data_IF_035567280672
#
_entry.id   IF_035567280672
#
_cell.length_a   1.000
_cell.length_b   1.000
_cell.length_c   1.000
_cell.angle_alpha   90.00
_cell.angle_beta   90.00
_cell.angle_gamma   90.00
#
_symmetry.space_group_name_H-M   'P 1'
#
loop_
_entity.id
_entity.type
_entity.pdbx_description
1 polymer ?
#
# COMPACT_ATOMS: atom_id res chain seq x y z
N UNK A 1 -20.40 7.37 0.01
CA UNK A 1 -20.58 5.78 -0.83
C UNK A 1 -22.45 5.84 -1.64
N UNK A 2 -23.38 6.21 -0.73
CA UNK A 2 -24.37 6.60 -1.83
C UNK A 2 -24.43 7.57 -2.32
N UNK A 3 -23.50 8.70 -2.55
CA UNK A 3 -23.27 9.52 -3.87
C UNK A 3 -22.99 8.61 -5.56
N UNK A 4 -22.08 7.81 -4.96
CA UNK A 4 -21.23 6.69 -6.16
C UNK A 4 -22.04 5.89 -5.99
N UNK A 5 -22.79 5.06 -5.21
CA UNK A 5 -23.99 4.31 -5.91
C UNK A 5 -25.07 5.00 -6.91
N UNK A 6 -25.58 6.28 -6.53
CA UNK A 6 -26.78 7.12 -7.06
C UNK A 6 -26.22 7.23 -8.70
N UNK A 7 -24.69 7.45 -8.76
CA UNK A 7 -24.24 7.79 -10.24
C UNK A 7 -24.17 6.68 -10.88
N UNK A 8 -23.52 5.45 -10.51
CA UNK A 8 -23.34 4.50 -11.03
C UNK A 8 -24.62 3.69 -11.32
N UNK A 9 -25.81 3.29 -10.56
CA UNK A 9 -26.46 2.50 -10.86
C UNK A 9 -28.03 3.22 -11.02
N UNK A 10 -28.15 4.62 -10.29
CA UNK A 10 -29.62 5.41 -10.65
C UNK A 10 -30.15 4.59 -9.44
N UNK A 11 -29.95 4.13 -8.47
CA UNK A 11 -30.97 3.59 -7.52
C UNK A 11 -30.25 4.33 -5.82
N UNK A 12 -30.92 4.70 -5.31
CA UNK A 12 -30.76 5.08 -3.84
C UNK A 12 -31.49 4.03 -2.52
N UNK A 13 -29.92 3.29 -2.04
CA UNK A 13 -30.63 1.92 -1.69
C UNK A 13 -30.23 3.28 -0.11
N UNK A 14 -31.11 2.27 0.95
CA UNK A 14 -30.11 3.04 2.32
C UNK A 14 -28.84 2.20 2.31
N UNK A 15 -28.10 3.13 3.45
CA UNK A 15 -26.69 2.28 3.78
C UNK A 15 -26.65 1.64 4.16
N UNK A 16 -27.53 1.50 5.06
CA UNK A 16 -27.83 0.07 6.46
C UNK A 16 -27.72 -1.34 5.27
N UNK A 17 -28.63 -0.87 4.25
CA UNK A 17 -29.12 -2.50 3.39
C UNK A 17 -27.88 -2.74 2.73
N UNK A 18 -27.06 -1.57 2.28
CA UNK A 18 -25.71 -1.87 1.41
C UNK A 18 -24.33 -2.35 2.53
N UNK A 19 -24.52 -2.07 3.70
CA UNK A 19 -23.47 -2.56 4.54
C UNK A 19 -23.71 -4.20 5.14
N UNK A 20 -25.22 -4.24 5.07
CA UNK A 20 -25.37 -5.78 5.81
C UNK A 20 -25.46 -6.47 4.29
N UNK A 21 -25.39 -6.25 3.27
CA UNK A 21 -25.19 -7.51 2.17
C UNK A 21 -23.85 -7.54 2.07
N UNK A 22 -23.12 -6.30 2.11
CA UNK A 22 -21.53 -6.52 2.33
C UNK A 22 -20.60 -7.01 3.33
N UNK A 23 -21.24 -7.49 4.44
CA UNK A 23 -21.00 -7.89 5.53
C UNK A 23 -21.27 -9.69 5.30
N UNK A 24 -23.09 -9.58 5.09
CA UNK A 24 -23.51 -10.85 4.22
C UNK A 24 -22.48 -11.64 3.55
N UNK A 25 -21.81 -10.97 2.31
CA UNK A 25 -20.90 -11.60 1.33
C UNK A 25 -19.16 -11.59 1.87
N UNK A 26 -18.97 -11.41 3.43
CA UNK A 26 -17.82 -11.21 3.92
C UNK A 26 -16.75 -10.22 3.96
N UNK A 27 -17.26 -9.20 3.49
CA UNK A 27 -16.19 -7.62 2.64
C UNK A 27 -16.44 -6.97 4.05
N UNK A 28 -15.33 -6.77 4.82
CA UNK A 28 -14.92 -6.15 5.93
C UNK A 28 -14.18 -4.56 5.68
N UNK A 29 -14.33 -3.68 6.13
CA UNK A 29 -13.44 -2.66 5.92
C UNK A 29 -12.31 -2.67 7.05
N UNK A 30 -11.25 -2.92 5.74
CA UNK A 30 -9.70 -3.51 5.72
C UNK A 30 -8.97 -1.91 5.82
N UNK A 31 -7.67 -1.60 6.21
CA UNK A 31 -6.97 -0.81 6.02
C UNK A 31 -5.80 -1.43 4.80
N UNK A 32 -5.57 -0.72 3.84
CA UNK A 32 -4.88 -1.51 2.61
C UNK A 32 -3.33 -1.41 3.11
N UNK A 33 -2.78 -2.70 2.52
CA UNK A 33 -1.20 -2.24 3.02
C UNK A 33 -1.03 -1.90 1.67
N UNK A 34 0.10 -0.34 2.08
CA UNK A 34 0.26 0.07 0.98
C UNK A 34 2.14 -0.23 0.79
N UNK A 35 2.04 -1.23 -0.45
CA UNK A 35 3.86 -1.10 -0.69
C UNK A 35 3.78 -1.10 -2.16
N UNK A 36 4.57 -0.45 -2.42
CA UNK A 36 5.12 -1.07 -4.10
C UNK A 36 5.13 -1.71 -4.85
N UNK A 37 4.40 -1.93 -5.71
CA UNK A 37 4.23 -2.99 -6.90
C UNK A 37 5.99 -4.16 -6.89
N UNK A 38 6.33 -4.78 -6.51
CA UNK A 38 7.97 -5.17 -6.59
C UNK A 38 7.16 -6.25 -7.97
N UNK A 39 8.33 -6.48 -9.25
CA UNK A 39 7.90 -7.35 -10.01
C UNK A 39 9.14 -9.20 -9.52
N UNK A 40 8.54 -10.14 -10.34
CA UNK A 40 8.75 -11.09 -9.83
C UNK A 40 10.03 -11.20 -9.90
N UNK A 41 10.82 -10.79 -10.77
CA UNK A 41 12.23 -10.36 -11.16
C UNK A 41 13.25 -9.81 -9.67
N UNK A 42 11.96 -8.97 -9.27
CA UNK A 42 13.17 -7.81 -7.81
C UNK A 42 12.48 -8.87 -6.87
N UNK A 43 11.49 -10.11 -6.69
CA UNK A 43 11.49 -10.03 -5.41
C UNK A 43 12.53 -11.25 -5.32
N UNK A 44 12.85 -11.98 -6.78
CA UNK A 44 13.64 -13.22 -6.70
C UNK A 44 15.04 -12.46 -6.53
N UNK A 45 15.90 -11.55 -6.73
CA UNK A 45 17.12 -10.66 -6.45
C UNK A 45 16.70 -10.49 -5.18
N UNK A 46 15.91 -9.56 -4.52
CA UNK A 46 15.87 -9.77 -2.95
C UNK A 46 15.72 -10.48 -1.98
N UNK A 47 15.09 -11.97 -2.74
CA UNK A 47 15.60 -12.87 -1.34
C UNK A 47 16.35 -13.30 -1.56
N UNK A 48 17.40 -13.63 -3.08
CA UNK A 48 18.82 -13.53 -3.09
C UNK A 48 19.61 -13.49 -1.92
N UNK A 49 19.68 -11.52 -2.56
CA UNK A 49 20.27 -10.83 -1.59
C UNK A 49 20.30 -11.01 0.19
N UNK A 50 19.09 -11.26 0.03
CA UNK A 50 18.50 -11.77 2.17
C UNK A 50 19.39 -12.73 2.53
N UNK A 51 19.37 -14.21 1.71
CA UNK A 51 20.36 -15.24 1.78
C UNK A 51 21.53 -15.03 1.89
N UNK A 52 22.35 -14.17 0.98
CA UNK A 52 23.48 -14.05 1.28
C UNK A 52 24.10 -13.39 2.43
N UNK A 53 23.27 -12.31 2.74
CA UNK A 53 23.76 -11.36 4.03
C UNK A 53 22.88 -11.62 5.29
N UNK A 54 22.26 -12.72 5.32
CA UNK A 54 21.71 -12.95 6.58
C UNK A 54 22.06 -13.62 7.84
N UNK A 55 23.58 -14.01 7.80
CA UNK A 55 24.56 -14.93 8.64
C UNK A 55 25.86 -13.81 8.85
N UNK A 56 25.92 -12.64 8.67
CA UNK A 56 26.78 -11.53 8.04
C UNK A 56 27.05 -11.38 9.59
N UNK A 57 27.91 -10.95 9.86
CA UNK A 57 28.13 -10.41 11.71
C UNK A 57 27.72 -9.05 11.75
N UNK A 58 27.64 -8.39 12.90
CA UNK A 58 27.48 -7.21 13.26
C UNK A 58 28.80 -6.40 12.47
N UNK A 59 29.87 -6.57 12.94
CA UNK A 59 31.13 -5.88 12.28
C UNK A 59 30.66 -5.38 10.88
N UNK A 60 30.36 -6.48 10.31
CA UNK A 60 29.91 -6.70 8.30
C UNK A 60 29.22 -5.35 8.52
N UNK A 61 28.05 -5.36 9.13
CA UNK A 61 27.02 -4.01 8.76
C UNK A 61 27.73 -2.78 9.53
N UNK A 62 28.44 -2.26 10.52
CA UNK A 62 28.97 -0.98 11.08
C UNK A 62 29.88 -0.96 10.27
N UNK A 63 29.96 -1.26 9.16
CA UNK A 63 31.17 -0.85 7.71
C UNK A 63 30.49 -0.83 6.91
N UNK A 64 29.53 -0.84 6.43
CA UNK A 64 28.61 -0.93 5.83
C UNK A 64 27.81 0.82 5.63
N UNK A 65 28.31 1.66 4.84
CA UNK A 65 27.54 2.79 4.64
C UNK A 65 26.61 2.85 3.50
N UNK A 66 25.22 3.03 4.30
CA UNK A 66 23.92 3.04 3.43
C UNK A 66 23.56 4.60 2.66
N UNK A 67 23.59 4.93 1.36
CA UNK A 67 23.01 6.48 1.09
C UNK A 67 21.84 6.15 0.45
N UNK A 68 20.32 6.74 0.67
CA UNK A 68 19.51 6.96 0.01
C UNK A 68 18.60 7.79 0.07
N UNK A 69 18.29 8.35 -1.05
CA UNK A 69 17.27 9.29 -1.31
C UNK A 69 15.76 9.57 -0.82
N UNK A 70 16.00 10.38 0.27
CA UNK A 70 14.57 10.74 0.89
C UNK A 70 13.48 11.81 0.14
N UNK A 71 12.35 11.66 0.01
CA UNK A 71 11.57 12.99 -0.24
C UNK A 71 10.51 13.39 0.47
N UNK A 72 10.95 14.29 0.66
CA UNK A 72 9.70 15.33 1.70
C UNK A 72 8.46 15.80 0.92
N UNK A 73 7.35 15.29 1.24
CA UNK A 73 6.35 16.38 0.53
C UNK A 73 6.25 17.43 1.32
N UNK A 74 6.03 18.97 0.54
CA UNK A 74 6.11 20.10 1.20
C UNK A 74 4.16 20.68 1.65
N UNK A 75 3.25 19.96 0.67
CA UNK A 75 2.37 19.96 0.88
C UNK A 75 1.07 18.39 0.73
N UNK A 76 0.45 18.01 1.76
CA UNK A 76 -0.37 17.08 1.85
C UNK A 76 0.46 15.72 2.54
N UNK A 77 -0.08 15.31 2.83
CA UNK A 77 0.44 14.02 3.55
C UNK A 77 -0.15 12.79 2.69
N UNK A 78 0.48 12.02 2.12
CA UNK A 78 -0.34 10.41 1.63
C UNK A 78 -1.58 9.90 2.50
N UNK A 79 -1.94 10.96 3.11
CA UNK A 79 -2.66 10.06 4.27
C UNK A 79 -3.72 8.77 4.32
N UNK A 80 -4.15 7.96 5.23
CA UNK A 80 -4.54 6.85 5.23
C UNK A 80 -6.07 6.61 4.89
N UNK A 81 -6.12 5.67 3.74
CA UNK A 81 -7.49 5.57 3.36
C UNK A 81 -8.26 3.91 3.22
N UNK A 82 -8.84 4.39 3.83
CA UNK A 82 -9.93 2.78 4.21
C UNK A 82 -10.54 2.05 3.11
N UNK A 83 -10.58 0.90 2.31
CA UNK A 83 -10.99 -0.24 1.49
C UNK A 83 -11.61 -1.29 2.18
N UNK A 84 -12.65 -1.26 1.73
CA UNK A 84 -13.51 -3.11 1.99
C UNK A 84 -13.00 -4.25 0.92
N UNK A 85 -12.50 -5.17 1.80
CA UNK A 85 -12.36 -6.16 1.31
C UNK A 85 -12.95 -7.70 1.84
N UNK A 86 -12.36 -8.60 1.27
CA UNK A 86 -12.44 -10.31 2.40
C UNK A 86 -11.18 -10.39 3.02
N UNK A 87 -11.46 -10.77 4.27
CA UNK A 87 -9.89 -10.67 5.37
C UNK A 87 -8.63 -12.15 4.58
N UNK A 88 -8.14 -11.61 4.94
CA UNK A 88 -6.85 -12.69 4.51
C UNK A 88 -6.49 -12.13 3.22
N UNK A 89 -7.07 -11.12 2.25
CA UNK A 89 -6.59 -10.64 0.85
C UNK A 89 -5.64 -9.73 0.91
N UNK A 90 -5.20 -9.31 1.62
CA UNK A 90 -4.51 -7.81 1.58
C UNK A 90 -3.41 -7.40 0.76
N UNK A 91 -2.45 -9.10 0.79
CA UNK A 91 -0.97 -8.93 0.14
C UNK A 91 -1.75 -9.73 -1.33
N UNK A 92 -2.77 -9.37 -1.86
CA UNK A 92 -2.97 -9.78 -3.32
C UNK A 92 -2.74 -8.87 -4.22
N UNK A 93 -1.91 -8.88 -5.32
CA UNK A 93 -1.38 -7.68 -6.18
C UNK A 93 -2.65 -6.81 -6.29
N UNK A 94 -4.24 -7.43 -6.65
CA UNK A 94 -4.98 -6.46 -7.05
C UNK A 94 -6.20 -5.90 -5.36
N UNK A 95 -5.71 -6.02 -4.82
CA UNK A 95 -5.51 -5.45 -3.63
C UNK A 95 -4.24 -4.69 -2.90
N UNK A 96 -3.81 -4.35 -3.42
CA UNK A 96 -2.45 -3.54 -3.48
C UNK A 96 -3.03 -1.98 -4.14
N UNK A 97 -3.08 -0.97 -3.21
CA UNK A 97 -2.58 0.09 -3.64
C UNK A 97 -1.74 0.74 -4.30
N UNK A 98 -1.67 1.10 -5.53
CA UNK A 98 -0.24 1.89 -6.38
C UNK A 98 -0.14 2.94 -5.71
N UNK A 99 1.08 3.35 -5.41
CA UNK A 99 1.23 4.57 -4.74
C UNK A 99 1.92 5.70 -6.13
N UNK A 100 1.01 6.11 -6.89
CA UNK A 100 1.85 7.45 -7.93
C UNK A 100 1.94 8.92 -7.40
N UNK A 101 2.85 9.14 -7.62
CA UNK A 101 3.89 10.33 -7.12
C UNK A 101 4.04 11.40 -7.95
N UNK A 102 2.71 12.30 -8.24
CA UNK A 102 3.22 13.66 -9.32
C UNK A 102 1.82 14.67 -9.28
N UNK A 103 2.69 15.76 -8.73
CA UNK A 103 1.85 17.01 -8.28
C UNK A 103 1.56 17.89 -7.03
N UNK A 104 2.69 18.03 -6.09
CA UNK A 104 2.63 18.80 -5.49
C UNK A 104 4.24 19.08 -4.97
N UNK A 105 4.79 20.07 -5.07
CA UNK A 105 6.69 20.61 -4.78
C UNK A 105 6.83 19.59 -3.47
N UNK A 106 8.20 19.06 -3.92
CA UNK A 106 8.77 18.51 -3.35
C UNK A 106 10.32 18.54 -2.82
N UNK A 107 10.98 18.18 -1.55
CA UNK A 107 12.28 18.28 -2.03
C UNK A 107 13.15 17.08 -1.38
N UNK A 108 13.79 17.14 -2.24
CA UNK A 108 14.98 15.56 -1.98
C UNK A 108 15.73 16.46 -1.25
N UNK A 109 16.91 14.85 -0.46
CA UNK A 109 17.51 15.26 0.22
C UNK A 109 18.04 13.67 0.85
N UNK A 110 19.73 14.02 0.63
CA UNK A 110 20.57 12.63 0.30
C UNK A 110 21.11 12.69 1.77
N UNK A 111 21.54 11.38 2.30
CA UNK A 111 22.20 11.05 3.57
C UNK A 111 22.68 10.00 3.75
#
# INVERSE_FOLDING_TARGET
>A
MTLQCKSKFGKSGNPETVRNDLRKHKYHAIEPQRNPYISKANRQTRFAFAKMYVRQSTEYWENVIFVDESKYNIFGSDGKQNVRWKPNTAMHVVNLQATVKYRGGNQIVWG
#
